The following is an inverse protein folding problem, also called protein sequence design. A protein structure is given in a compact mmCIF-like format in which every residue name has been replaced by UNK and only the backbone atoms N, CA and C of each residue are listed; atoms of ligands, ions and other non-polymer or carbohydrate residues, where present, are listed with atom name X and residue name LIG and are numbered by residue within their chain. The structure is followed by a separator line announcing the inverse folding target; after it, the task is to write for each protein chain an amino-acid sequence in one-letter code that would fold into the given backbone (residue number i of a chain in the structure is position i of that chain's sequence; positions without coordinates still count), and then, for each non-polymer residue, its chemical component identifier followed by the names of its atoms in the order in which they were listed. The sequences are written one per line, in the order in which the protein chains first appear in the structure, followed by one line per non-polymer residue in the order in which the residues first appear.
data_IF_371716534296
#
_entry.id   IF_371716534296
#
_cell.length_a   1.000
_cell.length_b   1.000
_cell.length_c   1.000
_cell.angle_alpha   90.00
_cell.angle_beta   90.00
_cell.angle_gamma   90.00
#
_symmetry.space_group_name_H-M   'P 1'
#
loop_
_entity.id
_entity.type
_entity.pdbx_description
1 polymer ?
#
# COMPACT_ATOMS: atom_id res chain seq x y z
N UNK A 1 12.18 -21.86 6.53
CA UNK A 1 13.29 -22.26 7.36
C UNK A 1 14.12 -21.53 8.00
N UNK A 2 15.30 -21.43 6.41
CA UNK A 2 16.45 -20.27 7.34
C UNK A 2 15.84 -18.71 7.24
N UNK A 3 15.17 -18.35 6.79
CA UNK A 3 14.77 -16.60 7.26
C UNK A 3 13.87 -17.10 8.31
N UNK A 4 13.14 -18.06 8.75
CA UNK A 4 12.34 -17.88 10.07
C UNK A 4 13.79 -18.22 10.85
N UNK A 5 14.46 -19.14 11.15
CA UNK A 5 15.79 -18.68 12.17
C UNK A 5 16.24 -17.85 11.76
N UNK A 6 16.37 -17.21 10.89
CA UNK A 6 17.67 -15.85 10.89
C UNK A 6 16.52 -15.35 11.85
N UNK A 7 15.14 -14.51 11.82
CA UNK A 7 13.97 -14.01 12.06
C UNK A 7 14.29 -14.11 13.54
N UNK A 8 13.85 -15.38 13.80
CA UNK A 8 13.89 -15.54 15.20
C UNK A 8 14.94 -15.52 16.33
N UNK A 9 16.65 -15.71 15.48
CA UNK A 9 17.86 -15.80 16.25
C UNK A 9 18.53 -14.57 16.32
N UNK A 10 18.49 -13.23 15.20
CA UNK A 10 19.11 -12.47 14.93
C UNK A 10 18.04 -11.10 15.01
N UNK A 11 16.96 -11.34 13.70
CA UNK A 11 16.55 -10.01 13.53
C UNK A 11 15.24 -9.49 14.48
N UNK A 12 14.72 -10.61 15.52
CA UNK A 12 13.93 -9.65 16.84
C UNK A 12 14.81 -9.80 17.57
N UNK A 13 16.28 -9.33 17.80
CA UNK A 13 16.97 -8.51 18.81
C UNK A 13 17.78 -7.73 18.56
N UNK A 14 17.56 -7.09 17.43
CA UNK A 14 17.49 -5.40 16.87
C UNK A 14 16.09 -4.70 17.00
N UNK A 15 17.07 -4.00 16.94
CA UNK A 15 15.66 -2.55 17.47
C UNK A 15 14.66 -2.50 16.19
N UNK A 16 13.49 -2.44 15.76
CA UNK A 16 12.66 -2.80 14.72
C UNK A 16 12.81 -1.85 13.91
N UNK A 17 13.44 -0.38 13.81
CA UNK A 17 13.23 0.43 12.79
C UNK A 17 14.56 0.44 12.46
N UNK A 18 15.63 0.03 13.24
CA UNK A 18 16.89 -0.12 12.80
C UNK A 18 17.03 -0.66 11.58
N UNK A 19 16.62 -2.20 11.86
CA UNK A 19 16.87 -3.48 11.36
C UNK A 19 15.85 -3.21 10.04
N UNK A 20 14.49 -2.56 10.24
CA UNK A 20 13.86 -1.69 8.50
C UNK A 20 15.08 -1.28 7.38
N UNK A 21 15.68 0.21 8.38
CA UNK A 21 16.77 0.73 7.51
C UNK A 21 17.41 0.22 6.82
N UNK A 22 17.86 -0.64 7.90
CA UNK A 22 19.23 -1.55 7.02
C UNK A 22 18.78 -2.52 6.10
N UNK A 23 17.51 -3.11 6.39
CA UNK A 23 17.12 -4.10 5.13
C UNK A 23 16.23 -3.29 3.65
N UNK A 24 15.88 -1.95 4.32
CA UNK A 24 16.09 -0.84 2.67
C UNK A 24 16.86 -0.58 2.26
N UNK A 25 18.44 -0.11 2.77
CA UNK A 25 19.41 0.05 1.92
C UNK A 25 20.14 -1.20 1.61
N UNK A 26 19.95 -2.68 2.10
CA UNK A 26 20.14 -3.36 1.35
C UNK A 26 19.33 -4.01 -0.17
N UNK A 27 18.33 -3.51 0.17
CA UNK A 27 16.87 -3.95 -1.20
C UNK A 27 17.60 -3.12 -2.38
N UNK A 28 17.62 -1.77 -1.73
CA UNK A 28 17.95 -0.65 -2.40
C UNK A 28 19.12 -0.90 -3.36
N UNK A 29 20.74 -1.00 -2.71
CA UNK A 29 21.57 -1.40 -3.13
C UNK A 29 21.45 -2.42 -4.11
N UNK A 30 21.08 -3.73 -3.23
CA UNK A 30 20.78 -4.85 -4.58
C UNK A 30 19.57 -5.03 -5.67
N UNK A 31 18.93 -3.78 -5.82
CA UNK A 31 17.95 -3.53 -7.05
C UNK A 31 18.66 -2.99 -7.71
N UNK A 32 19.84 -1.98 -7.60
CA UNK A 32 20.33 -1.11 -8.67
C UNK A 32 21.55 -1.95 -9.40
N UNK A 33 22.15 -2.76 -8.78
CA UNK A 33 23.26 -4.44 -9.50
C UNK A 33 22.56 -5.23 -10.20
N UNK A 34 22.26 -4.96 -11.09
CA UNK A 34 21.82 -6.13 -12.27
C UNK A 34 21.71 -7.18 -12.28
N UNK A 35 23.10 -7.88 -12.61
CA UNK A 35 23.48 -9.14 -11.96
C UNK A 35 22.90 -9.64 -10.72
N UNK A 36 22.90 -8.93 -9.55
CA UNK A 36 22.25 -9.52 -8.59
C UNK A 36 20.85 -9.70 -8.10
N UNK A 37 20.73 -8.28 -8.69
CA UNK A 37 18.93 -7.90 -9.02
C UNK A 37 18.57 -9.43 -9.77
N UNK A 38 18.93 -9.44 -11.23
CA UNK A 38 18.33 -10.94 -11.83
C UNK A 38 18.88 -12.14 -11.15
N UNK A 39 19.51 -12.30 -10.82
CA UNK A 39 19.46 -13.72 -10.18
C UNK A 39 18.82 -13.69 -8.56
N UNK A 40 18.52 -12.86 -7.61
CA UNK A 40 17.72 -12.83 -6.65
C UNK A 40 16.12 -12.60 -7.60
N UNK A 41 15.86 -11.96 -8.63
CA UNK A 41 14.50 -12.16 -9.09
C UNK A 41 14.12 -13.53 -9.85
N UNK A 42 14.98 -14.56 -10.16
CA UNK A 42 15.37 -15.43 -10.72
C UNK A 42 14.80 -16.54 -9.50
N UNK A 43 15.44 -16.71 -8.21
CA UNK A 43 15.11 -17.56 -6.91
C UNK A 43 14.12 -17.16 -6.35
N UNK A 44 13.21 -15.61 -5.90
CA UNK A 44 12.16 -15.39 -5.47
C UNK A 44 11.23 -14.64 -6.39
N UNK A 45 11.52 -14.10 -6.84
CA UNK A 45 10.70 -12.97 -7.64
C UNK A 45 10.69 -13.40 -8.65
N UNK A 46 9.85 -14.77 -9.04
CA UNK A 46 9.36 -15.46 -10.22
C UNK A 46 8.09 -14.57 -10.55
N UNK A 47 7.32 -14.48 -11.76
CA UNK A 47 5.98 -13.71 -11.77
C UNK A 47 5.46 -14.53 -12.52
N UNK A 48 4.00 -14.71 -12.27
CA UNK A 48 2.84 -15.66 -13.22
C UNK A 48 3.66 -15.48 -14.69
N UNK A 49 3.45 -16.71 -15.63
CA UNK A 49 3.51 -16.06 -17.05
C UNK A 49 2.81 -15.19 -17.98
N UNK A 50 1.75 -15.23 -17.33
CA UNK A 50 0.27 -14.05 -17.46
C UNK A 50 0.40 -13.11 -16.22
N UNK A 51 0.15 -11.80 -16.89
CA UNK A 51 -0.94 -10.85 -15.98
C UNK A 51 -2.16 -11.79 -15.53
N UNK A 52 -2.34 -11.58 -14.47
CA UNK A 52 -3.78 -11.97 -13.74
C UNK A 52 -4.42 -11.37 -14.42
N UNK A 53 -5.89 -11.03 -14.98
CA UNK A 53 -6.58 -10.47 -15.38
C UNK A 53 -7.12 -9.48 -14.21
N UNK A 54 -7.57 -8.46 -13.96
CA UNK A 54 -8.04 -7.52 -13.33
C UNK A 54 -9.92 -7.87 -14.01
N UNK A 55 -10.68 -7.83 -12.69
CA UNK A 55 -11.96 -8.21 -13.64
C UNK A 55 -12.27 -7.21 -14.65
N UNK A 56 -11.91 -5.92 -14.75
CA UNK A 56 -11.94 -4.92 -15.61
C UNK A 56 -10.87 -4.64 -16.73
N UNK A 57 -11.41 -4.76 -17.83
CA UNK A 57 -9.93 -5.00 -18.74
C UNK A 57 -9.41 -3.63 -19.03
N UNK A 58 -8.52 -3.78 -18.40
CA UNK A 58 -7.77 -2.56 -17.95
C UNK A 58 -6.97 -2.40 -17.15
N UNK A 59 -7.74 -2.55 -15.37
CA UNK A 59 -6.81 -2.81 -14.48
C UNK A 59 -7.40 -1.33 -13.95
N UNK A 60 -7.13 -1.13 -12.64
CA UNK A 60 -7.46 0.03 -11.72
C UNK A 60 -6.31 1.46 -12.30
N UNK A 61 -4.96 0.60 -12.94
CA UNK A 61 -3.98 1.64 -13.47
C UNK A 61 -3.30 1.73 -14.65
N UNK A 62 -4.34 2.01 -15.64
CA UNK A 62 -4.18 1.56 -16.99
C UNK A 62 -3.25 0.48 -17.54
N UNK A 63 -3.11 -0.37 -16.94
CA UNK A 63 -2.10 -1.03 -17.50
C UNK A 63 -2.13 -2.27 -16.04
N UNK A 64 -1.75 -4.03 -16.76
CA UNK A 64 -1.94 -4.93 -16.10
C UNK A 64 -1.14 -4.92 -15.31
N UNK A 65 -1.34 -5.35 -14.03
CA UNK A 65 -0.36 -5.54 -12.62
C UNK A 65 0.28 -7.09 -13.04
N UNK A 66 1.26 -7.30 -12.77
CA UNK A 66 2.10 -8.03 -13.38
C UNK A 66 2.03 -9.19 -11.90
N UNK A 67 0.79 -9.01 -11.01
CA UNK A 67 0.46 -9.88 -9.74
C UNK A 67 -0.29 -9.37 -8.76
N UNK A 68 -1.32 -9.93 -8.60
CA UNK A 68 -2.42 -9.35 -7.29
C UNK A 68 -1.78 -8.98 -6.06
N UNK A 69 -0.55 -9.21 -5.55
CA UNK A 69 -0.24 -9.32 -4.28
C UNK A 69 1.04 -7.84 -4.67
N UNK A 70 0.49 -6.57 -4.10
CA UNK A 70 1.23 -5.51 -4.06
C UNK A 70 1.72 -5.30 -2.90
N UNK A 71 3.30 -4.58 -2.21
CA UNK A 71 3.48 -3.97 -1.30
C UNK A 71 2.62 -2.90 -0.44
N UNK A 72 2.50 -2.66 0.77
CA UNK A 72 1.59 -1.27 0.95
C UNK A 72 2.64 -0.56 1.34
N UNK A 73 2.11 1.29 1.32
CA UNK A 73 2.44 2.01 1.29
C UNK A 73 3.01 1.97 3.18
N UNK A 74 4.28 2.74 3.55
CA UNK A 74 5.16 2.66 4.78
C UNK A 74 6.52 1.99 4.54
N UNK A 75 6.26 1.02 4.06
CA UNK A 75 7.36 0.07 3.88
C UNK A 75 8.56 0.53 3.09
N UNK A 76 8.71 1.21 1.76
CA UNK A 76 9.67 2.37 1.44
C UNK A 76 8.98 3.86 1.10
N UNK A 77 9.34 4.40 2.65
CA UNK A 77 8.42 5.98 2.77
C UNK A 77 9.40 6.85 2.20
N UNK A 78 10.53 6.44 1.16
CA UNK A 78 10.76 7.69 0.50
C UNK A 78 10.73 7.24 -0.83
N UNK A 79 10.70 6.08 -1.53
CA UNK A 79 10.60 5.53 -2.62
C UNK A 79 11.78 5.41 -2.89
N UNK A 80 13.00 5.25 -2.61
CA UNK A 80 14.31 4.93 -2.88
C UNK A 80 14.25 3.02 -3.35
N UNK A 81 13.82 2.17 -2.43
CA UNK A 81 13.87 0.77 -2.80
C UNK A 81 12.79 -0.13 -4.17
N UNK A 82 12.09 1.04 -4.76
CA UNK A 82 11.24 0.47 -5.64
C UNK A 82 12.07 -0.96 -6.45
N UNK A 83 13.29 -0.44 -7.22
CA UNK A 83 13.40 -1.50 -8.32
C UNK A 83 13.69 -3.27 -7.40
N UNK A 84 14.34 -2.70 -5.95
CA UNK A 84 14.44 -4.11 -5.54
C UNK A 84 13.53 -4.33 -4.83
N UNK A 85 12.27 -4.14 -4.42
CA UNK A 85 11.13 -4.58 -3.92
C UNK A 85 10.31 -5.53 -4.75
N UNK A 86 10.52 -4.84 -6.36
CA UNK A 86 10.24 -5.52 -7.36
C UNK A 86 10.53 -6.91 -7.94
N UNK A 87 11.79 -6.50 -7.47
CA UNK A 87 12.51 -7.83 -7.76
C UNK A 87 12.37 -9.18 -6.71
N UNK A 88 11.71 -8.85 -6.04
CA UNK A 88 11.37 -9.99 -5.21
C UNK A 88 9.74 -10.33 -4.87
N UNK A 89 9.08 -9.47 -6.55
CA UNK A 89 7.71 -10.18 -6.80
C UNK A 89 6.10 -9.58 -6.53
N UNK A 90 7.05 -8.68 -5.88
CA UNK A 90 5.57 -7.30 -5.68
C UNK A 90 4.94 -7.38 -7.11
N UNK A 91 3.70 -7.19 -6.99
CA UNK A 91 3.24 -7.29 -8.31
C UNK A 91 2.79 -5.98 -8.70
N UNK A 92 2.70 -4.57 -7.50
CA UNK A 92 2.61 -3.44 -7.82
C UNK A 92 3.22 -2.72 -6.53
N UNK A 93 4.06 -1.75 -6.58
CA UNK A 93 4.43 -0.86 -5.54
C UNK A 93 4.02 0.29 -4.66
N UNK A 94 3.63 0.43 -3.55
CA UNK A 94 2.81 1.95 -2.82
C UNK A 94 3.86 2.12 -2.03
N UNK A 95 4.29 3.55 -2.40
CA UNK A 95 5.85 4.21 -1.70
C UNK A 95 4.97 5.46 -0.91
N UNK A 96 5.71 5.56 0.34
CA UNK A 96 5.14 7.02 1.36
C UNK A 96 5.38 6.17 2.31
N UNK A 97 4.02 6.91 3.13
CA UNK A 97 3.11 8.18 2.90
C UNK A 97 3.95 9.51 2.73
N UNK A 98 3.85 10.18 1.80
CA UNK A 98 4.72 11.17 1.52
C UNK A 98 3.77 12.53 1.80
N UNK A 99 4.77 13.73 2.68
CA UNK A 99 3.85 14.84 2.71
C UNK A 99 4.31 16.31 2.11
N UNK A 100 3.61 16.92 2.13
CA UNK A 100 3.97 18.21 1.04
C UNK A 100 5.24 18.37 1.33
N UNK A 101 5.51 18.84 3.10
CA UNK A 101 7.15 19.05 3.65
C UNK A 101 7.60 18.30 4.14
N UNK A 102 8.45 18.00 4.65
CA UNK A 102 9.68 17.08 4.81
C UNK A 102 8.91 17.01 6.28
N UNK A 103 9.40 15.88 6.94
CA UNK A 103 9.03 15.62 8.86
C UNK A 103 9.85 14.64 8.50
N UNK A 104 10.31 14.63 10.49
CA UNK A 104 10.88 13.13 10.71
C UNK A 104 10.18 12.50 11.75
N UNK A 105 8.78 12.32 11.51
CA UNK A 105 7.64 11.61 12.62
C UNK A 105 7.27 11.93 14.12
N UNK A 106 7.22 10.94 14.64
CA UNK A 106 7.08 10.79 15.82
C UNK A 106 8.49 10.45 16.61
N UNK A 107 8.58 10.65 17.97
CA UNK A 107 9.24 10.30 18.72
C UNK A 107 9.57 8.97 19.07
N UNK A 108 10.91 8.36 18.80
CA UNK A 108 11.48 6.94 19.09
C UNK A 108 10.75 6.43 20.75
N UNK A 109 10.97 5.63 20.77
CA UNK A 109 10.56 4.38 20.39
C UNK A 109 9.35 4.21 19.44
N UNK A 110 9.07 4.16 18.35
CA UNK A 110 7.78 4.10 16.94
C UNK A 110 7.49 3.14 16.63
N UNK A 111 8.61 1.80 16.78
CA UNK A 111 7.58 0.68 16.38
C UNK A 111 8.00 -0.67 17.36
N UNK A 112 6.75 -1.59 17.64
CA UNK A 112 7.06 -2.67 18.32
C UNK A 112 6.60 -3.99 17.40
N UNK A 113 7.42 -5.22 17.46
CA UNK A 113 6.74 -6.50 16.82
C UNK A 113 6.32 -7.52 17.93
N UNK A 114 5.11 -7.79 17.77
CA UNK A 114 4.69 -9.02 18.83
C UNK A 114 4.83 -10.48 17.87
N UNK A 115 5.63 -11.04 17.93
CA UNK A 115 5.80 -12.11 17.19
C UNK A 115 4.78 -13.78 17.34
N UNK A 116 4.68 -13.45 18.71
CA UNK A 116 3.64 -14.29 19.07
C UNK A 116 1.77 -14.27 18.36
N UNK A 117 1.82 -12.94 18.06
CA UNK A 117 0.29 -12.29 17.85
C UNK A 117 0.36 -12.17 15.75
N UNK A 118 1.86 -11.92 15.28
CA UNK A 118 2.18 -11.94 13.93
C UNK A 118 1.87 -10.71 13.34
N UNK A 119 2.44 -9.82 14.45
CA UNK A 119 1.75 -8.46 14.52
C UNK A 119 2.76 -7.40 14.90
N UNK A 120 2.40 -5.90 13.90
CA UNK A 120 3.45 -4.96 14.37
C UNK A 120 2.43 -3.53 15.08
N UNK A 121 3.11 -3.20 15.87
CA UNK A 121 2.41 -1.77 16.12
C UNK A 121 3.34 -0.83 15.94
N UNK A 122 2.89 0.21 15.49
CA UNK A 122 3.42 1.37 15.18
C UNK A 122 2.78 3.02 15.48
N UNK A 123 3.74 3.58 15.65
CA UNK A 123 3.21 5.16 16.15
C UNK A 123 4.02 5.99 14.92
N UNK A 124 4.46 5.79 14.03
CA UNK A 124 6.01 6.53 13.01
C UNK A 124 5.50 7.57 12.80
N UNK A 125 4.18 8.35 12.17
CA UNK A 125 3.54 9.88 11.97
C UNK A 125 3.98 10.71 10.61
N UNK A 126 4.17 9.34 9.56
CA UNK A 126 4.48 10.03 8.45
C UNK A 126 6.21 10.60 8.14
N UNK A 127 7.36 9.55 8.80
CA UNK A 127 8.65 10.48 8.73
C UNK A 127 9.00 10.18 6.95
N UNK A 128 9.10 11.20 6.34
CA UNK A 128 9.43 11.74 4.98
C UNK A 128 10.40 12.42 4.86
N UNK A 129 11.26 12.70 3.09
CA UNK A 129 11.73 13.40 3.14
C UNK A 129 10.76 14.83 1.68
N UNK A 130 9.49 14.23 1.91
CA UNK A 130 8.45 15.35 1.70
C UNK A 130 8.11 15.04 0.03
N UNK A 131 7.21 15.66 -0.46
CA UNK A 131 6.70 15.32 -1.84
C UNK A 131 7.97 15.45 -3.02
N UNK A 132 8.92 16.56 -2.91
CA UNK A 132 9.89 17.01 -3.70
C UNK A 132 10.66 16.29 -3.96
N UNK A 133 11.07 16.01 -2.77
CA UNK A 133 12.13 14.82 -3.02
C UNK A 133 11.44 13.40 -3.35
N UNK A 134 10.27 12.81 -3.13
CA UNK A 134 9.74 12.03 -4.06
C UNK A 134 9.77 12.14 -5.49
N UNK A 135 9.08 13.13 -5.98
CA UNK A 135 9.09 13.48 -6.82
C UNK A 135 10.38 12.99 -7.76
N UNK A 136 11.08 13.88 -7.32
CA UNK A 136 13.01 13.70 -7.39
C UNK A 136 13.18 12.28 -7.56
N UNK A 137 13.02 11.18 -7.36
CA UNK A 137 13.05 9.89 -7.23
C UNK A 137 12.44 9.06 -7.52
N UNK A 138 11.07 9.05 -7.61
CA UNK A 138 10.23 8.56 -8.81
C UNK A 138 10.46 9.07 -10.34
N UNK A 139 10.56 10.28 -10.58
CA UNK A 139 11.47 10.94 -11.42
C UNK A 139 12.44 10.07 -12.33
N UNK A 140 13.24 9.79 -11.51
CA UNK A 140 14.72 9.45 -11.50
C UNK A 140 14.38 7.82 -12.16
N UNK A 141 13.63 7.31 -11.46
CA UNK A 141 13.74 5.74 -11.87
C UNK A 141 12.48 5.53 -13.20
N UNK A 142 12.13 6.33 -13.68
CA UNK A 142 10.92 6.52 -15.11
C UNK A 142 12.09 6.75 -16.24
N UNK A 143 12.83 6.92 -15.78
CA UNK A 143 14.37 7.03 -16.77
C UNK A 143 14.58 6.15 -17.41
N UNK A 144 14.50 5.11 -16.48
CA UNK A 144 14.98 3.72 -16.98
C UNK A 144 13.89 2.94 -17.75
N UNK A 145 14.48 1.97 -18.62
CA UNK A 145 13.15 1.07 -18.94
C UNK A 145 12.32 0.41 -18.28
N UNK A 146 13.22 -0.48 -17.25
CA UNK A 146 12.91 -1.01 -15.86
C UNK A 146 12.19 -0.72 -14.98
N UNK A 147 12.53 0.77 -14.60
CA UNK A 147 11.68 1.47 -13.70
C UNK A 147 9.93 2.50 -14.05
N UNK A 148 9.91 2.18 -15.79
CA UNK A 148 9.05 2.73 -16.58
C UNK A 148 7.97 1.64 -16.56
N UNK A 149 8.50 -0.06 -16.30
CA UNK A 149 7.79 -1.17 -16.36
C UNK A 149 7.50 -1.36 -14.69
N UNK A 150 7.43 -1.05 -13.87
CA UNK A 150 7.15 -1.09 -12.71
C UNK A 150 5.97 -0.23 -12.54
N UNK A 151 4.76 -1.03 -11.69
CA UNK A 151 3.85 -0.58 -11.62
C UNK A 151 3.75 0.48 -10.16
N UNK A 152 3.78 1.84 -10.07
CA UNK A 152 3.56 2.43 -8.83
C UNK A 152 2.74 3.56 -8.18
N UNK A 153 2.53 3.04 -6.94
CA UNK A 153 1.09 4.19 -6.51
C UNK A 153 2.31 4.72 -5.07
N UNK A 154 1.86 6.10 -5.13
CA UNK A 154 2.28 6.86 -4.20
C UNK A 154 0.64 7.61 -3.34
N UNK A 155 1.58 6.95 -2.09
CA UNK A 155 0.45 7.14 -0.89
C UNK A 155 0.40 8.53 -0.50
N UNK A 156 -0.51 9.64 -0.82
CA UNK A 156 0.12 10.97 0.26
C UNK A 156 -0.86 11.46 1.51
N UNK A 157 -0.13 12.08 2.54
CA UNK A 157 -0.79 12.43 3.75
C UNK A 157 -0.66 13.57 3.61
N UNK A 158 -1.22 14.57 5.19
CA UNK A 158 -1.13 15.97 5.73
C UNK A 158 0.09 16.24 6.21
N UNK A 159 0.77 17.10 6.17
CA UNK A 159 1.76 17.17 7.45
C UNK A 159 1.25 17.67 8.56
N UNK A 160 2.24 17.10 9.37
CA UNK A 160 2.14 17.13 10.81
C UNK A 160 1.63 18.58 11.47
N UNK A 161 2.30 19.47 11.00
CA UNK A 161 2.46 20.67 11.36
C UNK A 161 0.92 21.36 10.66
N UNK A 162 0.53 21.13 9.43
CA UNK A 162 -0.44 21.92 8.65
C UNK A 162 -1.66 21.95 9.52
N UNK A 163 -2.02 22.71 9.72
CA UNK A 163 -3.67 23.07 10.14
C UNK A 163 -4.86 22.21 9.66
N UNK A 164 -6.07 21.61 10.10
CA UNK A 164 -6.88 20.75 9.70
C UNK A 164 -7.50 20.98 8.37
N UNK A 165 -7.39 22.97 8.77
CA UNK A 165 -8.05 23.91 7.97
C UNK A 165 -7.76 24.12 6.47
N UNK A 166 -6.22 23.53 6.95
CA UNK A 166 -5.55 23.98 5.23
C UNK A 166 -4.77 22.25 4.75
N UNK A 167 -5.66 21.44 4.97
CA UNK A 167 -4.85 20.26 4.73
C UNK A 167 -5.30 20.00 3.43
N UNK A 168 -6.61 20.78 2.61
CA UNK A 168 -6.87 21.06 1.21
C UNK A 168 -5.89 21.24 0.30
N UNK A 169 -4.70 22.51 0.47
CA UNK A 169 -3.53 22.79 -0.28
C UNK A 169 -2.45 21.88 -0.13
N UNK A 170 -2.27 21.22 1.33
CA UNK A 170 -1.02 20.42 1.74
C UNK A 170 -1.33 19.20 0.87
N UNK A 171 -2.41 18.57 0.88
CA UNK A 171 -2.91 17.53 0.10
C UNK A 171 -2.52 17.59 -1.56
N UNK A 172 -2.97 18.75 -2.23
CA UNK A 172 -3.23 19.24 -3.41
C UNK A 172 -1.59 19.48 -3.76
N UNK A 173 -0.55 19.98 -3.09
CA UNK A 173 0.67 20.11 -3.41
C UNK A 173 1.21 18.81 -3.58
N UNK A 174 0.96 17.75 -2.89
CA UNK A 174 1.54 16.35 -2.54
C UNK A 174 1.93 16.17 -4.06
N UNK A 175 0.07 15.87 -4.02
CA UNK A 175 -0.29 15.65 -5.56
C UNK A 175 0.02 15.68 -6.78
N UNK A 176 0.29 17.10 -6.57
CA UNK A 176 1.44 17.88 -8.09
C UNK A 176 2.25 17.32 -8.27
N UNK A 177 3.04 17.33 -7.24
CA UNK A 177 4.54 17.08 -7.11
C UNK A 177 4.78 15.81 -7.67
N UNK A 178 3.96 14.42 -7.40
CA UNK A 178 4.23 12.98 -7.69
C UNK A 178 3.46 12.36 -8.68
N UNK A 179 2.22 13.05 -9.26
CA UNK A 179 1.33 12.30 -9.62
C UNK A 179 1.50 12.09 -11.29
N UNK A 180 2.75 12.97 -11.79
CA UNK A 180 3.24 12.80 -13.18
C UNK A 180 4.04 11.74 -13.38
N UNK A 181 4.86 11.01 -12.29
CA UNK A 181 5.67 10.06 -12.07
C UNK A 181 4.91 8.79 -11.36
N UNK A 182 3.92 8.58 -11.00
CA UNK A 182 3.08 7.38 -10.46
C UNK A 182 1.72 6.81 -11.30
N UNK A 183 1.31 5.39 -11.21
CA UNK A 183 0.46 5.11 -11.83
C UNK A 183 -0.86 5.50 -11.03
N UNK A 184 -0.90 5.63 -10.26
CA UNK A 184 -2.10 5.69 -9.14
C UNK A 184 -1.89 6.49 -7.69
N UNK A 185 -2.46 7.24 -7.26
CA UNK A 185 -3.03 7.96 -6.16
C UNK A 185 -3.53 7.43 -5.25
N UNK A 186 -3.13 7.49 -3.62
CA UNK A 186 -3.89 6.90 -2.58
C UNK A 186 -3.81 8.23 -1.76
N UNK A 187 -4.92 9.00 -1.44
CA UNK A 187 -4.91 9.91 -0.35
C UNK A 187 -5.52 9.10 0.87
N UNK A 188 -4.48 9.35 2.08
CA UNK A 188 -4.21 9.02 2.96
C UNK A 188 -4.92 9.68 4.40
N UNK A 189 -6.15 9.62 4.78
CA UNK A 189 -6.82 10.18 6.05
C UNK A 189 -7.06 9.11 7.00
N UNK A 190 -6.22 8.15 7.01
CA UNK A 190 -6.22 7.22 7.78
C UNK A 190 -5.57 7.12 9.07
N UNK A 191 -4.38 7.68 8.93
CA UNK A 191 -3.15 7.49 10.10
C UNK A 191 -3.82 7.47 11.62
N UNK A 192 -4.01 6.52 12.23
CA UNK A 192 -3.92 7.26 13.97
C UNK A 192 -2.42 8.19 14.69
N UNK A 193 -1.66 8.42 13.61
CA UNK A 193 -0.50 8.79 14.04
C UNK A 193 -0.46 9.98 14.30
N UNK A 194 -1.42 10.52 13.09
CA UNK A 194 -1.20 12.47 13.15
C UNK A 194 -2.10 12.80 13.67
N UNK A 195 -2.45 13.60 14.76
CA UNK A 195 -3.59 14.44 15.60
C UNK A 195 -4.56 15.14 14.36
N UNK A 196 -5.60 14.57 15.01
CA UNK A 196 -7.14 14.68 14.02
C UNK A 196 -6.73 14.67 12.98
N UNK A 197 -6.11 13.76 11.66
CA UNK A 197 -6.23 13.15 10.64
C UNK A 197 -7.27 12.50 10.50
N UNK A 198 -7.56 11.79 10.71
CA UNK A 198 -9.06 10.72 11.15
C UNK A 198 -10.56 11.39 10.80
N UNK A 199 -11.00 12.80 11.69
CA UNK A 199 -11.37 12.96 11.23
C UNK A 199 -11.49 13.86 9.87
N UNK A 200 -10.67 13.86 9.55
CA UNK A 200 -11.01 13.88 7.84
C UNK A 200 -11.27 13.06 7.00
N UNK A 201 -11.95 11.93 7.86
CA UNK A 201 -12.34 10.75 6.71
C UNK A 201 -14.21 11.05 6.96
N UNK A 202 -14.50 11.72 7.37
CA UNK A 202 -16.26 12.42 7.48
C UNK A 202 -16.16 13.10 5.66
N UNK A 203 -17.60 12.65 5.02
CA UNK A 203 -17.66 13.26 4.06
C UNK A 203 -17.30 14.50 3.51
N UNK A 204 -18.00 15.88 4.49
CA UNK A 204 -17.42 17.28 4.27
C UNK A 204 -16.23 17.18 4.47
N UNK A 205 -15.51 16.61 5.35
CA UNK A 205 -13.64 17.50 5.40
C UNK A 205 -13.15 16.75 3.98
N UNK A 206 -13.61 15.20 3.69
CA UNK A 206 -12.87 14.76 2.34
C UNK A 206 -13.31 14.85 1.26
N UNK A 207 -14.70 15.38 0.86
CA UNK A 207 -15.00 15.70 -0.41
C UNK A 207 -14.20 16.45 -1.21
N UNK A 208 -13.33 18.05 -0.61
CA UNK A 208 -12.79 19.24 -0.98
C UNK A 208 -11.38 18.22 -1.31
N UNK A 209 -11.06 17.50 -0.32
CA UNK A 209 -9.44 17.31 -0.18
C UNK A 209 -9.29 16.32 -1.83
N UNK A 210 -9.82 15.04 -2.02
CA UNK A 210 -10.61 14.24 -3.37
C UNK A 210 -10.65 14.88 -4.38
N UNK A 211 -11.28 16.54 -4.58
CA UNK A 211 -11.65 17.05 -5.62
C UNK A 211 -10.35 17.63 -5.88
N UNK A 212 -9.61 18.74 -5.26
CA UNK A 212 -8.69 19.37 -5.24
C UNK A 212 -7.01 18.36 -5.62
N UNK A 213 -7.45 17.27 -4.98
CA UNK A 213 -6.22 16.43 -5.54
C UNK A 213 -6.36 15.61 -6.66
N UNK A 214 -7.52 15.20 -7.61
CA UNK A 214 -8.14 14.79 -8.73
C UNK A 214 -7.61 15.83 -9.56
N UNK A 215 -7.89 17.05 -9.43
CA UNK A 215 -7.87 18.41 -10.05
C UNK A 215 -6.22 18.23 -10.25
N UNK A 216 -5.63 18.21 -8.78
CA UNK A 216 -4.41 19.04 -9.13
C UNK A 216 -3.28 17.49 -9.97
N UNK A 217 -3.96 16.23 -9.90
CA UNK A 217 -2.91 15.12 -10.29
C UNK A 217 -3.15 15.17 -12.08
N UNK A 218 -4.06 15.18 -12.13
CA UNK A 218 -4.62 15.14 -13.73
C UNK A 218 -4.17 16.26 -14.64
N UNK A 219 -4.04 17.70 -13.64
CA UNK A 219 -3.65 18.61 -14.60
C UNK A 219 -2.03 18.43 -14.77
N UNK A 220 -1.37 18.11 -13.48
CA UNK A 220 -0.04 17.93 -13.49
C UNK A 220 0.71 16.53 -14.24
N UNK A 221 -0.13 15.83 -14.51
CA UNK A 221 0.16 14.54 -15.26
C UNK A 221 0.08 14.50 -16.45
N UNK A 222 -0.87 15.83 -17.19
CA UNK A 222 -1.76 15.71 -18.25
C UNK A 222 -2.51 14.49 -18.57
N UNK A 223 -3.03 14.17 -18.20
CA UNK A 223 -3.70 12.16 -17.81
C UNK A 223 -4.67 12.53 -16.90
N UNK A 224 -5.79 11.12 -17.31
CA UNK A 224 -6.22 10.93 -15.96
C UNK A 224 -5.45 9.64 -14.87
N UNK A 225 -5.23 10.10 -13.52
CA UNK A 225 -4.46 9.42 -12.64
C UNK A 225 -5.27 8.90 -11.63
N UNK A 226 -5.87 7.18 -11.63
CA UNK A 226 -6.21 6.80 -11.13
C UNK A 226 -6.02 7.15 -9.24
N UNK A 227 -7.08 7.55 -9.19
CA UNK A 227 -7.06 7.91 -7.42
C UNK A 227 -7.89 7.47 -6.70
N UNK A 228 -7.41 6.53 -5.35
CA UNK A 228 -7.97 5.97 -4.28
C UNK A 228 -7.78 7.06 -3.02
N UNK A 229 -9.05 6.56 -1.64
CA UNK A 229 -8.90 6.98 -0.66
C UNK A 229 -8.53 5.49 0.13
N UNK A 230 -7.89 5.98 1.19
CA UNK A 230 -7.27 4.94 2.31
C UNK A 230 -8.16 4.99 3.53
N UNK A 231 -8.93 3.87 4.52
CA UNK A 231 -9.73 4.42 5.60
C UNK A 231 -9.19 3.43 6.37
N UNK A 232 -9.60 3.65 7.34
CA UNK A 232 -9.66 3.27 8.79
C UNK A 232 -10.26 1.81 8.73
N UNK A 233 -9.73 0.72 9.68
CA UNK A 233 -10.70 -0.68 9.92
C UNK A 233 -11.68 0.06 10.94
N UNK A 234 -11.52 0.65 11.46
CA UNK A 234 -12.08 1.52 13.01
C UNK A 234 -13.42 2.70 12.67
N UNK A 235 -13.68 2.46 11.26
CA UNK A 235 -14.78 3.43 11.03
C UNK A 235 -16.21 2.76 11.50
N UNK A 236 -17.20 3.09 11.77
CA UNK A 236 -18.46 3.05 11.80
C UNK A 236 -19.12 2.24 10.54
N UNK A 237 -19.66 1.53 10.48
CA UNK A 237 -20.54 0.85 9.23
C UNK A 237 -21.01 2.33 8.11
N UNK A 238 -21.91 3.13 9.29
CA UNK A 238 -22.63 4.04 8.29
C UNK A 238 -21.59 4.73 7.82
N UNK A 239 -20.35 5.51 8.10
CA UNK A 239 -19.09 6.60 7.71
C UNK A 239 -18.44 5.24 6.60
N UNK A 240 -18.56 3.67 6.60
CA UNK A 240 -18.19 3.02 5.58
C UNK A 240 -18.82 3.25 4.55
N UNK A 241 -20.20 3.21 4.71
CA UNK A 241 -21.12 3.58 3.41
C UNK A 241 -20.93 4.84 3.03
N UNK A 242 -20.91 5.85 3.90
CA UNK A 242 -20.72 7.16 3.35
C UNK A 242 -19.74 7.69 2.71
N UNK A 243 -18.45 6.94 2.86
CA UNK A 243 -17.38 7.13 1.92
C UNK A 243 -17.53 6.15 0.65
N UNK A 244 -17.90 5.34 0.99
CA UNK A 244 -18.60 4.95 -0.69
C UNK A 244 -19.39 4.71 -1.66
N UNK A 245 -20.06 5.94 -0.88
CA UNK A 245 -20.68 6.72 -1.80
C UNK A 245 -20.34 7.60 -2.28
N UNK A 246 -19.35 8.58 -1.35
CA UNK A 246 -18.58 9.76 -2.03
C UNK A 246 -17.57 9.26 -3.47
N UNK A 247 -17.34 7.78 -2.98
CA UNK A 247 -16.68 7.36 -3.85
C UNK A 247 -16.94 7.49 -5.73
N UNK A 248 -18.14 6.73 -5.11
CA UNK A 248 -19.29 6.76 -6.29
C UNK A 248 -19.70 8.15 -6.84
N UNK A 249 -20.12 9.10 -6.39
CA UNK A 249 -20.32 10.36 -6.34
C UNK A 249 -19.21 11.37 -6.95
N UNK A 250 -17.96 11.08 -6.61
CA UNK A 250 -16.81 11.49 -7.67
C UNK A 250 -16.27 10.79 -8.38
N UNK A 251 -17.00 9.70 -8.81
CA UNK A 251 -16.18 9.17 -9.39
C UNK A 251 -14.95 8.63 -9.67
N UNK A 252 -14.50 8.38 -8.63
CA UNK A 252 -13.00 7.77 -7.70
C UNK A 252 -12.37 6.68 -8.76
N UNK A 253 -11.24 6.10 -8.75
CA UNK A 253 -10.95 4.91 -9.16
C UNK A 253 -10.98 3.98 -8.19
N UNK A 254 -10.92 3.85 -6.81
CA UNK A 254 -11.07 3.12 -5.68
C UNK A 254 -10.71 3.45 -4.27
N UNK A 255 -10.92 2.51 -3.49
CA UNK A 255 -10.62 2.50 -1.88
C UNK A 255 -9.58 1.35 -1.62
N UNK A 256 -8.43 1.67 -0.50
CA UNK A 256 -7.80 1.34 0.48
C UNK A 256 -7.96 1.10 1.28
N UNK A 257 -8.60 -0.74 1.29
CA UNK A 257 -9.49 -1.05 2.50
C UNK A 257 -8.41 -2.26 3.38
N UNK A 258 -7.72 -1.99 4.61
CA UNK A 258 -7.74 -0.81 5.58
C UNK A 258 -6.43 -0.43 5.85
N UNK A 259 -6.41 0.28 6.73
CA UNK A 259 -4.92 0.91 7.20
C UNK A 259 -4.89 -0.30 8.73
N UNK A 260 -4.13 0.56 9.79
CA UNK A 260 -4.02 0.11 10.91
C UNK A 260 -4.91 0.08 11.63
N UNK A 261 -5.20 -0.48 13.17
CA UNK A 261 -6.68 -0.22 13.83
C UNK A 261 -5.89 0.03 15.10
N UNK A 262 -6.72 0.93 16.04
CA UNK A 262 -5.97 1.14 17.33
C UNK A 262 -7.32 0.46 18.10
N UNK A 263 -7.88 -0.24 17.80
CA UNK A 263 -9.03 -1.19 18.68
C UNK A 263 -7.81 -2.44 19.15
N UNK A 264 -7.07 -2.19 20.21
CA UNK A 264 -6.18 -2.86 20.60
C UNK A 264 -5.99 -2.35 22.31
N UNK A 265 -5.08 -2.91 22.89
CA UNK A 265 -4.70 -3.13 24.68
C UNK A 265 -3.19 -2.79 24.69
N UNK A 266 -2.35 -2.41 23.15
CA UNK A 266 -0.94 -2.81 23.20
C UNK A 266 -0.37 -1.40 23.22
N UNK A 267 -1.09 -0.12 23.70
CA UNK A 267 -0.71 1.25 24.05
C UNK A 267 -0.51 2.14 22.71
N UNK A 268 -0.45 3.19 22.68
CA UNK A 268 -0.70 4.44 21.29
C UNK A 268 0.31 3.47 20.40
N UNK A 269 -0.99 4.11 19.33
CA UNK A 269 -0.29 3.48 17.72
C UNK A 269 -1.29 2.86 17.02
N UNK A 270 -0.76 2.34 16.11
CA UNK A 270 -1.18 1.43 14.81
C UNK A 270 -0.99 -0.18 15.13
N UNK A 271 -1.84 -1.09 15.22
CA UNK A 271 -1.36 -2.50 15.53
C UNK A 271 -2.07 -2.79 13.63
N UNK A 272 -0.99 -3.56 13.03
CA UNK A 272 -0.98 -4.64 11.89
C UNK A 272 -0.75 -5.63 11.59
N UNK A 273 -0.99 -6.51 11.11
CA UNK A 273 -0.39 -7.92 11.11
C UNK A 273 -1.38 -9.36 11.41
N UNK A 274 -1.91 -9.94 11.42
CA UNK A 274 -2.90 -11.71 11.79
C UNK A 274 -4.49 -10.80 12.26
N UNK A 275 -3.88 -10.30 13.48
CA UNK A 275 -5.25 -10.09 14.33
C UNK A 275 -5.93 -9.05 13.46
N UNK A 276 -5.39 -8.14 12.61
CA UNK A 276 -6.77 -7.53 11.31
C UNK A 276 -7.13 -7.87 10.49
N UNK A 277 -7.14 -9.36 9.94
CA UNK A 277 -7.55 -9.70 9.30
C UNK A 277 -9.68 -10.15 9.32
N UNK A 278 -9.62 -10.13 10.37
CA UNK A 278 -11.34 -10.17 10.07
C UNK A 278 -11.67 -9.02 10.11
N UNK A 279 -11.48 -8.15 10.88
CA UNK A 279 -12.42 -6.97 10.52
C UNK A 279 -12.05 -6.16 9.22
N UNK A 280 -10.65 -6.90 8.79
CA UNK A 280 -10.53 -6.31 6.99
C UNK A 280 -11.02 -7.05 6.23
N UNK A 281 -11.54 -8.15 6.27
CA UNK A 281 -12.68 -8.74 5.47
C UNK A 281 -13.98 -8.47 5.38
N UNK A 282 -14.53 -8.00 6.70
CA UNK A 282 -15.50 -7.23 6.74
C UNK A 282 -16.09 -5.90 6.29
N UNK A 283 -14.94 -5.32 6.55
CA UNK A 283 -14.95 -3.50 5.52
C UNK A 283 -14.96 -4.42 4.24
N UNK A 284 -14.09 -5.01 3.50
CA UNK A 284 -13.88 -4.94 2.43
C UNK A 284 -15.41 -5.77 2.00
N UNK A 285 -15.81 -6.76 2.52
CA UNK A 285 -17.18 -6.94 1.89
C UNK A 285 -18.03 -6.00 1.55
N UNK A 286 -18.52 -5.12 2.97
CA UNK A 286 -19.58 -3.73 3.15
C UNK A 286 -19.10 -2.81 1.74
N UNK A 287 -17.72 -2.54 1.55
CA UNK A 287 -17.59 -1.95 0.72
C UNK A 287 -18.11 -2.38 -0.70
N UNK A 288 -17.46 -3.65 -1.09
CA UNK A 288 -18.19 -4.21 -2.79
C UNK A 288 -19.51 -4.11 -2.79
N UNK A 289 -20.12 -4.70 -1.22
CA UNK A 289 -21.92 -4.51 -1.35
C UNK A 289 -22.12 -3.00 -2.03
N UNK A 290 -21.58 -2.05 -1.47
CA UNK A 290 -21.60 -0.44 -1.87
C UNK A 290 -21.10 -0.12 -2.65
N UNK A 291 -20.34 -0.36 -3.44
CA UNK A 291 -19.66 -0.11 -4.33
C UNK A 291 -20.32 -0.45 -6.18
N UNK A 292 -20.63 -2.17 -5.67
CA UNK A 292 -20.86 -3.18 -7.25
C UNK A 292 -19.62 -3.04 -7.61
N UNK A 293 -19.11 -3.12 -9.04
CA UNK A 293 -18.49 -3.92 -9.81
C UNK A 293 -17.28 -3.23 -10.42
N UNK A 294 -17.19 -1.85 -10.07
CA UNK A 294 -16.85 -0.17 -10.98
C UNK A 294 -15.44 -0.36 -10.32
N UNK A 295 -16.02 0.49 -8.75
CA UNK A 295 -14.24 0.93 -8.51
C UNK A 295 -13.40 0.10 -7.54
N UNK A 296 -12.07 -0.05 -7.96
CA UNK A 296 -11.10 -0.98 -7.51
C UNK A 296 -11.21 -0.50 -5.88
N UNK A 297 -11.05 -2.06 -5.37
CA UNK A 297 -10.73 -2.36 -4.00
C UNK A 297 -9.87 -3.04 -3.58
N UNK A 298 -8.78 -2.15 -3.00
CA UNK A 298 -7.17 -3.17 -2.84
C UNK A 298 -7.63 -3.47 -1.13
N UNK A 299 -7.25 -4.93 -0.72
CA UNK A 299 -7.37 -5.50 0.51
C UNK A 299 -6.24 -5.15 0.89
N UNK A 300 -6.13 -4.92 2.28
CA UNK A 300 -5.02 -4.61 3.33
C UNK A 300 -4.99 -4.61 4.93
N UNK A 301 -4.50 -5.77 5.09
CA UNK A 301 -4.91 -5.91 6.52
C UNK A 301 -4.77 -7.55 6.71
N UNK A 302 -4.02 -7.96 7.60
CA UNK A 302 -3.93 -9.23 8.17
C UNK A 302 -2.85 -10.57 7.00
N UNK A 303 -3.49 -10.17 5.81
CA UNK A 303 -2.98 -11.20 4.77
C UNK A 303 -1.57 -11.64 5.09
N UNK A 304 -1.57 -13.08 5.10
CA UNK A 304 -0.31 -13.55 5.73
C UNK A 304 0.19 -15.11 4.89
N UNK A 305 -1.26 -15.83 4.72
CA UNK A 305 -1.04 -16.93 3.82
C UNK A 305 -1.64 -17.06 2.69
N UNK A 306 -1.46 -17.74 1.61
CA UNK A 306 -2.07 -18.21 0.32
C UNK A 306 -4.06 -17.95 0.69
N UNK A 307 -4.46 -18.91 2.06
CA UNK A 307 -5.77 -18.82 2.18
C UNK A 307 -6.39 -17.26 2.64
N UNK A 308 -5.53 -16.39 3.53
CA UNK A 308 -5.62 -15.02 4.08
C UNK A 308 -6.53 -14.44 2.58
N UNK A 309 -5.18 -14.63 1.54
CA UNK A 309 -5.25 -13.85 0.11
C UNK A 309 -6.80 -13.96 -0.37
N UNK A 310 -6.96 -15.64 -0.82
CA UNK A 310 -7.63 -15.96 -0.93
C UNK A 310 -9.25 -15.45 -0.52
N UNK A 311 -9.36 -15.62 0.77
CA UNK A 311 -10.50 -15.09 1.59
C UNK A 311 -10.75 -13.41 1.36
N UNK A 312 -10.19 -12.55 1.18
CA UNK A 312 -9.67 -11.11 0.68
C UNK A 312 -10.27 -10.92 -0.76
N UNK A 313 -9.83 -11.36 -1.99
CA UNK A 313 -10.41 -11.98 -2.99
C UNK A 313 -11.85 -12.06 -2.87
N UNK A 314 -12.26 -13.30 -2.18
CA UNK A 314 -13.39 -13.68 -2.35
C UNK A 314 -14.23 -13.03 -1.42
N UNK A 315 -13.50 -11.68 -0.28
CA UNK A 315 -14.30 -10.76 0.19
C UNK A 315 -14.69 -9.53 -0.99
N UNK A 316 -14.58 -9.74 -2.23
CA UNK A 316 -14.63 -8.50 -3.14
C UNK A 316 -13.39 -7.52 -3.39
N UNK A 317 -12.24 -7.92 -2.66
CA UNK A 317 -11.13 -7.19 -2.96
C UNK A 317 -9.99 -7.32 -4.60
N UNK A 318 -10.18 -6.27 -5.35
CA UNK A 318 -9.28 -6.82 -6.69
C UNK A 318 -8.41 -7.03 -6.81
N UNK A 319 -7.65 -6.19 -5.71
CA UNK A 319 -6.06 -6.07 -5.67
C UNK A 319 -5.88 -6.56 -4.22
N UNK A 320 -4.61 -6.71 -3.86
CA UNK A 320 -3.93 -7.22 -2.53
C UNK A 320 -2.66 -6.14 -2.06
N UNK A 321 -2.45 -5.95 -0.79
CA UNK A 321 -1.33 -5.67 -0.30
C UNK A 321 -1.28 -5.98 1.00
N UNK A 322 0.22 -6.28 1.08
CA UNK A 322 0.48 -6.54 2.44
C UNK A 322 2.08 -5.70 2.96
N UNK A 323 2.17 -5.90 4.18
CA UNK A 323 3.30 -4.97 4.71
C UNK A 323 4.21 -6.50 6.03
N UNK A 324 3.10 -6.07 6.87
CA UNK A 324 3.64 -7.04 8.38
C UNK A 324 4.24 -8.38 7.70
N UNK A 325 3.04 -9.13 6.49
CA UNK A 325 3.50 -10.34 6.41
C UNK A 325 4.73 -10.55 5.90
N UNK A 326 5.38 -9.26 4.95
CA UNK A 326 6.71 -9.75 3.89
C UNK A 326 8.16 -9.81 5.53
N UNK A 327 7.74 -8.60 6.81
CA UNK A 327 8.61 -8.74 7.50
C UNK A 327 8.82 -9.92 8.12
N UNK A 328 7.31 -11.04 8.67
CA UNK A 328 7.44 -12.54 9.10
C UNK A 328 8.13 -13.41 8.07
N UNK A 329 7.56 -13.16 6.65
CA UNK A 329 7.94 -14.57 6.15
C UNK A 329 8.74 -14.36 5.07
N UNK A 330 9.86 -13.00 5.07
CA UNK A 330 10.84 -12.55 4.35
C UNK A 330 11.39 -12.62 2.98
N UNK A 331 12.06 -12.42 2.12
CA UNK A 331 12.20 -11.43 0.59
C UNK A 331 11.80 -12.79 -0.49
N UNK A 332 10.98 -14.23 -0.28
CA UNK A 332 10.66 -15.06 -1.45
C UNK A 332 9.40 -14.97 -1.25
N UNK A 333 8.77 -14.18 -0.14
CA UNK A 333 7.13 -14.76 0.76
C UNK A 333 5.72 -13.83 -1.09
N UNK A 334 6.52 -12.21 -1.17
CA UNK A 334 5.40 -11.89 -1.79
C UNK A 334 5.78 -12.90 -3.80
N UNK A 335 6.57 -12.92 -4.34
CA UNK A 335 6.90 -13.86 -4.95
C UNK A 335 5.91 -15.38 -5.28
N UNK A 336 6.43 -15.87 -4.05
CA UNK A 336 5.47 -17.14 -3.34
C UNK A 336 3.82 -17.29 -3.54
N UNK A 337 3.53 -15.78 -3.12
CA UNK A 337 1.75 -16.01 -2.85
C UNK A 337 1.11 -15.19 -4.50
N UNK A 338 2.35 -14.89 -5.66
CA UNK A 338 1.24 -14.00 -6.36
C UNK A 338 1.64 -15.36 -7.58
N UNK A 339 2.27 -16.47 -7.40
CA UNK A 339 2.84 -17.81 -8.43
C UNK A 339 1.39 -18.62 -7.91
N UNK A 340 1.30 -18.83 -6.90
CA UNK A 340 0.21 -19.84 -6.14
C UNK A 340 -1.07 -19.02 -6.29
N UNK A 341 -1.76 -17.71 -6.47
CA UNK A 341 -3.05 -16.91 -6.39
C UNK A 341 -3.07 -17.08 -8.15
N UNK A 342 -2.15 -16.93 -8.87
CA UNK A 342 -2.00 -17.28 -10.57
C UNK A 342 -2.18 -18.54 -10.68
N UNK A 343 -2.00 -19.55 -9.86
CA UNK A 343 -1.76 -20.99 -10.63
C UNK A 343 -3.85 -21.44 -10.02
N UNK A 344 -4.13 -20.61 -8.98
CA UNK A 344 -5.84 -20.97 -8.59
C UNK A 344 -6.70 -20.24 -9.96
N UNK A 345 -6.29 -18.95 -10.42
CA UNK A 345 -7.07 -18.34 -11.16
C UNK A 345 -7.35 -19.07 -12.28
N UNK A 346 -6.06 -19.62 -12.67
CA UNK A 346 -6.11 -20.39 -14.51
C UNK A 346 -7.01 -22.10 -13.86
N UNK A 347 -7.03 -22.40 -12.77
CA UNK A 347 -7.47 -23.90 -12.78
C UNK A 347 -9.44 -23.64 -12.39
N UNK A 348 -9.32 -22.39 -11.93
CA UNK A 348 -10.76 -22.33 -11.77
C UNK A 348 -11.31 -22.13 -13.33
N UNK A 349 -10.95 -20.92 -14.26
CA UNK A 349 -11.18 -20.13 -15.91
C UNK A 349 -11.38 -22.00 -16.49
N UNK A 350 -10.34 -23.07 -16.23
CA UNK A 350 -10.49 -24.29 -16.66
C UNK A 350 -11.27 -24.99 -16.77
N UNK A 351 -12.10 -24.69 -15.14
CA UNK A 351 -13.31 -25.47 -14.52
C UNK A 351 -14.70 -24.75 -15.04
N UNK A 352 -14.55 -23.62 -15.43
CA UNK A 352 -15.49 -22.82 -16.12
C UNK A 352 -16.08 -22.74 -17.30
N UNK A 353 -15.31 -23.52 -18.15
CA UNK A 353 -15.19 -24.11 -19.68
C UNK A 353 -15.69 -25.22 -19.96
N UNK A 354 -15.56 -26.06 -18.59
CA UNK A 354 -16.19 -27.50 -19.03
C UNK A 354 -17.36 -27.86 -18.00
#
# INVERSE_FOLDING_TARGET
MLYDLLYKTVLTRIDPELIHDVCMDAIEVTGKVPLVRDVVRQMWGRRPAFPVPSANQGGPFARPVPGVLGLAAGMDKEGQAIEGLDMLGFGFIEVGTFTARAQGGNDKPRMWRYPQMRAVRNRMGFNNSGADEAARRLRALRRTPRGRSIVVGANIGKTKVTPLEDAVEDYRYSAKAVARWVDYLVVNVSSPNTPGLRSLQSVEALRPILEAVREAADQAAMRHVPLLVKIAPDLADEDLDAVADLVLDLGLDGVVATNTTIDHDLGDGGLSGAPLLPRSLEVVRRLRSRLGEGPTIIGVGGISSIMDAELMLDAGADLLQAYTAFIYNGPAWPGRINRALATASAGSAVRALR
#
